data_IF_155575182967
#
_entry.id   IF_155575182967
#
_cell.length_a   1.000
_cell.length_b   1.000
_cell.length_c   1.000
_cell.angle_alpha   90.00
_cell.angle_beta   90.00
_cell.angle_gamma   90.00
#
_symmetry.space_group_name_H-M   'P 1'
#
loop_
_entity.id
_entity.type
_entity.pdbx_description
1 polymer ?
#
# COMPACT_ATOMS: atom_id res chain seq x y z
N UNK A 1 -16.68 4.01 27.02
CA UNK A 1 -16.49 4.91 25.96
C UNK A 1 -14.74 4.78 25.46
N UNK A 2 -14.16 4.94 25.73
CA UNK A 2 -12.89 5.38 24.76
C UNK A 2 -12.43 4.22 24.53
N UNK A 3 -12.52 3.05 24.41
CA UNK A 3 -12.33 1.66 24.27
C UNK A 3 -13.05 1.48 22.52
N UNK A 4 -14.36 2.08 22.65
CA UNK A 4 -15.18 1.78 21.74
C UNK A 4 -14.25 2.62 20.68
N UNK A 5 -14.20 4.30 20.82
CA UNK A 5 -13.30 4.97 19.66
C UNK A 5 -12.08 4.33 19.58
N UNK A 6 -10.89 4.36 20.58
CA UNK A 6 -10.36 3.86 20.13
C UNK A 6 -10.40 2.52 18.92
N UNK A 7 -10.94 1.70 19.19
CA UNK A 7 -11.37 -0.07 18.04
C UNK A 7 -12.14 1.06 16.94
N UNK A 8 -12.77 1.88 16.75
CA UNK A 8 -13.32 2.36 15.69
C UNK A 8 -12.01 3.17 14.99
N UNK A 9 -11.24 3.91 15.31
CA UNK A 9 -10.03 4.32 14.91
C UNK A 9 -8.86 3.65 14.61
N UNK A 10 -8.85 2.52 15.31
CA UNK A 10 -8.14 1.31 14.63
C UNK A 10 -8.72 0.26 13.07
N UNK A 11 -9.90 0.26 13.92
CA UNK A 11 -10.54 -0.47 12.42
C UNK A 11 -10.58 0.61 11.41
N UNK A 12 -10.39 2.28 11.05
CA UNK A 12 -10.44 2.66 9.75
C UNK A 12 -8.70 2.34 10.04
N UNK A 13 -8.11 2.70 10.75
CA UNK A 13 -6.53 2.64 10.33
C UNK A 13 -6.08 1.10 9.50
N UNK A 14 -6.69 0.19 9.96
CA UNK A 14 -6.51 -0.92 9.55
C UNK A 14 -6.76 -1.28 7.82
N UNK A 15 -8.44 -0.68 7.83
CA UNK A 15 -8.88 -0.67 6.35
C UNK A 15 -7.81 0.19 5.27
N UNK A 16 -7.66 1.29 5.85
CA UNK A 16 -6.92 2.44 4.91
C UNK A 16 -5.35 1.39 4.76
N UNK A 17 -4.78 0.85 5.89
CA UNK A 17 -3.53 0.27 5.65
C UNK A 17 -4.02 -1.01 4.29
N UNK A 18 -4.70 -1.94 4.15
CA UNK A 18 -4.67 -2.79 3.44
C UNK A 18 -5.36 -2.35 2.24
N UNK A 19 -5.85 -0.92 1.84
CA UNK A 19 -5.69 -0.44 0.68
C UNK A 19 -4.27 0.37 0.10
N UNK A 20 -3.84 0.87 1.05
CA UNK A 20 -2.64 1.79 0.40
C UNK A 20 -1.55 0.66 -0.01
N UNK A 21 -1.34 0.06 1.18
CA UNK A 21 -0.23 -0.92 1.03
C UNK A 21 -0.10 -1.34 -0.51
N UNK A 22 -1.27 -2.76 -0.86
CA UNK A 22 -0.71 -3.02 -2.18
C UNK A 22 -0.57 -1.97 -3.46
N UNK A 23 -0.93 -0.88 -3.31
CA UNK A 23 -1.02 -0.04 -3.91
C UNK A 23 0.50 0.54 -4.10
N UNK A 24 0.73 1.03 -2.68
CA UNK A 24 2.52 1.23 -3.01
C UNK A 24 3.29 0.54 -3.02
N UNK A 25 3.19 -0.50 -2.88
CA UNK A 25 4.02 -1.57 -2.96
C UNK A 25 3.80 -2.00 -4.65
N UNK A 26 2.79 -2.05 -5.61
CA UNK A 26 2.24 -1.91 -7.27
C UNK A 26 2.97 -0.69 -7.93
N UNK A 27 2.90 0.44 -6.95
CA UNK A 27 3.93 1.79 -7.71
C UNK A 27 5.45 1.23 -7.61
N UNK A 28 5.73 0.84 -6.92
CA UNK A 28 7.49 1.07 -6.59
C UNK A 28 8.31 -0.51 -6.82
N UNK A 29 7.53 -1.55 -6.77
CA UNK A 29 7.82 -3.31 -7.48
C UNK A 29 7.58 -3.29 -8.57
N UNK A 30 8.84 -3.70 -8.99
CA UNK A 30 9.29 -4.78 -10.75
C UNK A 30 7.76 -5.72 -10.58
N UNK A 31 7.87 -6.05 -11.66
CA UNK A 31 6.18 -7.12 -11.67
C UNK A 31 6.66 -8.90 -11.17
N UNK A 32 8.20 -8.90 -11.45
CA UNK A 32 8.84 -10.06 -10.39
C UNK A 32 8.57 -9.49 -9.04
N UNK A 33 9.03 -8.70 -8.54
CA UNK A 33 9.65 -8.50 -7.17
C UNK A 33 8.25 -8.03 -6.14
N UNK A 34 7.04 -7.44 -6.99
CA UNK A 34 5.47 -7.56 -6.33
C UNK A 34 4.85 -8.20 -5.35
N UNK A 35 5.28 -9.61 -6.18
CA UNK A 35 4.40 -10.71 -5.76
C UNK A 35 5.00 -11.02 -4.11
N UNK A 36 6.79 -10.83 -4.50
CA UNK A 36 7.82 -11.69 -2.97
C UNK A 36 7.20 -10.08 -1.63
N UNK A 37 7.19 -9.55 -2.42
CA UNK A 37 7.05 -7.75 -1.35
C UNK A 37 5.75 -8.60 -0.71
N UNK A 38 4.73 -8.06 -1.62
CA UNK A 38 3.53 -8.19 -0.90
C UNK A 38 3.22 -9.69 -0.16
N UNK A 39 3.65 -10.86 -0.32
CA UNK A 39 3.62 -11.97 0.12
C UNK A 39 4.45 -11.63 1.88
N UNK A 40 5.38 -11.30 1.94
CA UNK A 40 6.37 -10.63 2.85
C UNK A 40 5.57 -10.22 4.04
N UNK A 41 4.79 -9.10 3.33
CA UNK A 41 4.13 -8.00 4.59
C UNK A 41 2.31 -9.39 4.45
N UNK A 42 2.05 -10.01 3.98
CA UNK A 42 1.10 -10.65 4.87
C UNK A 42 1.70 -11.77 5.89
N UNK A 43 2.64 -12.25 5.39
CA UNK A 43 3.76 -13.09 6.27
C UNK A 43 3.54 -12.29 7.75
N UNK A 44 4.44 -11.11 7.98
CA UNK A 44 4.56 -10.26 8.95
C UNK A 44 3.26 -10.32 9.65
N UNK A 45 2.07 -9.73 9.17
CA UNK A 45 1.02 -9.71 9.86
C UNK A 45 0.66 -10.72 10.30
N UNK A 46 0.45 -12.37 9.80
CA UNK A 46 0.38 -13.19 10.12
C UNK A 46 1.25 -13.97 11.52
N UNK A 47 2.33 -13.46 11.09
CA UNK A 47 3.50 -13.68 12.52
C UNK A 47 2.97 -12.81 13.56
N UNK A 48 2.65 -11.74 12.97
CA UNK A 48 1.95 -10.66 14.50
C UNK A 48 0.87 -11.57 15.32
N UNK A 49 0.01 -11.79 14.24
CA UNK A 49 -1.52 -12.33 14.69
C UNK A 49 -0.48 -13.69 15.57
N UNK A 50 0.30 -14.29 15.26
CA UNK A 50 0.54 -15.31 16.02
C UNK A 50 1.28 -15.58 17.45
N UNK A 51 2.15 -14.28 17.54
CA UNK A 51 2.46 -13.70 18.57
C UNK A 51 1.50 -13.11 19.83
N UNK A 52 0.50 -12.42 19.15
CA UNK A 52 -0.84 -11.89 20.12
C UNK A 52 -1.57 -13.48 20.28
N UNK A 53 -1.68 -14.51 19.74
CA UNK A 53 -2.18 -15.34 19.71
C UNK A 53 -1.28 -16.53 21.25
N UNK A 54 -0.27 -16.47 20.85
CA UNK A 54 0.87 -17.17 21.96
C UNK A 54 1.19 -16.67 22.98
N UNK A 55 1.44 -15.13 23.24
CA UNK A 55 1.56 -14.05 24.47
C UNK A 55 0.71 -13.86 24.85
N UNK A 56 -0.28 -13.87 24.48
CA UNK A 56 -1.77 -12.81 25.01
C UNK A 56 -2.32 -13.53 26.27
N UNK A 57 -2.12 -15.01 26.30
CA UNK A 57 -2.82 -15.80 27.34
C UNK A 57 -1.62 -15.48 28.56
N UNK A 58 -0.33 -15.32 28.17
CA UNK A 58 0.38 -15.38 29.44
C UNK A 58 0.97 -13.50 29.75
N UNK A 59 0.80 -12.31 29.49
CA UNK A 59 0.65 -11.02 29.71
C UNK A 59 -0.77 -10.52 29.60
N UNK A 60 -0.70 -9.34 30.58
CA UNK A 60 -0.85 -8.72 30.92
C UNK A 60 -1.71 -8.08 29.62
N UNK A 61 -2.67 -7.05 29.58
CA UNK A 61 -3.56 -6.43 28.27
C UNK A 61 -2.23 -5.12 28.06
N UNK A 62 -2.34 -4.63 28.81
CA UNK A 62 -1.46 -3.11 29.07
C UNK A 62 0.00 -2.86 28.41
N UNK A 63 0.32 -4.53 28.46
CA UNK A 63 1.95 -4.63 28.14
C UNK A 63 1.49 -5.19 26.89
N UNK A 64 0.64 -5.92 26.37
CA UNK A 64 0.27 -6.55 25.05
C UNK A 64 0.24 -5.62 23.95
N UNK A 65 -0.57 -4.28 24.46
CA UNK A 65 -1.03 -2.98 23.68
C UNK A 65 0.43 -2.23 23.21
N UNK A 66 1.24 -2.03 24.48
CA UNK A 66 2.40 -1.34 24.14
C UNK A 66 3.33 -1.93 23.55
N UNK A 67 3.71 -3.73 23.10
CA UNK A 67 4.46 -4.07 22.35
C UNK A 67 3.83 -4.24 20.97
N UNK A 68 2.54 -4.12 20.95
CA UNK A 68 1.75 -3.81 19.75
C UNK A 68 2.15 -2.73 19.07
N UNK A 69 1.98 -1.52 19.97
CA UNK A 69 2.31 -0.42 19.79
C UNK A 69 3.45 -0.05 18.98
N UNK A 70 4.62 -0.67 19.09
CA UNK A 70 6.28 -0.62 19.43
C UNK A 70 6.56 -0.89 17.46
N UNK A 71 5.58 -2.16 16.90
CA UNK A 71 5.56 -2.36 15.76
C UNK A 71 5.43 -1.22 15.11
N UNK A 72 4.22 -0.79 14.46
CA UNK A 72 3.73 0.30 13.81
C UNK A 72 5.10 1.61 14.04
N UNK A 73 5.02 2.04 15.09
CA UNK A 73 5.94 3.29 15.49
C UNK A 73 7.33 3.23 14.77
N UNK A 74 8.48 1.52 15.08
CA UNK A 74 9.76 1.49 14.02
C UNK A 74 8.96 1.40 12.48
N UNK A 75 7.72 0.61 12.44
CA UNK A 75 7.48 0.84 10.12
C UNK A 75 7.28 2.36 10.41
N UNK A 76 6.86 2.66 11.11
CA UNK A 76 6.62 4.93 11.02
C UNK A 76 7.72 5.32 10.76
N UNK A 77 8.95 4.93 11.73
CA UNK A 77 9.96 5.56 11.78
C UNK A 77 11.09 5.18 10.62
N UNK A 78 11.16 4.24 9.98
CA UNK A 78 11.67 3.32 8.90
C UNK A 78 11.09 3.87 7.39
N UNK A 79 9.37 4.23 7.22
CA UNK A 79 8.61 4.98 5.91
C UNK A 79 9.10 6.33 6.42
N UNK A 80 9.37 6.90 6.95
CA UNK A 80 10.39 8.16 7.22
C UNK A 80 11.63 8.06 6.28
N UNK A 81 12.39 7.16 6.57
CA UNK A 81 13.93 7.55 5.32
C UNK A 81 13.50 6.64 4.11
N UNK A 82 11.80 6.21 3.69
CA UNK A 82 11.79 5.19 2.30
C UNK A 82 11.83 6.33 1.65
N UNK A 83 11.97 6.56 0.19
CA UNK A 83 12.08 7.12 -0.37
C UNK A 83 10.00 7.51 -1.24
N UNK A 84 9.66 8.48 -1.58
CA UNK A 84 8.13 8.79 -2.00
C UNK A 84 8.25 7.87 -3.23
N UNK A 85 7.21 7.46 -3.66
CA UNK A 85 6.64 6.96 -4.66
C UNK A 85 6.86 7.61 -6.03
N UNK A 86 7.13 7.14 -7.05
CA UNK A 86 7.85 8.08 -8.02
C UNK A 86 6.04 7.95 -8.96
N UNK A 87 5.11 7.76 -9.09
CA UNK A 87 3.73 8.37 -8.80
C UNK A 87 3.53 9.34 -7.99
N UNK A 88 3.86 9.30 -7.15
CA UNK A 88 3.34 10.76 -5.98
C UNK A 88 4.39 11.63 -6.67
N UNK A 89 5.47 11.31 -7.11
CA UNK A 89 6.46 12.78 -7.31
C UNK A 89 5.96 13.35 -8.54
N UNK A 90 5.32 12.56 -9.76
CA UNK A 90 5.26 12.33 -10.79
C UNK A 90 3.82 13.40 -10.67
N UNK A 91 2.61 12.58 -9.91
CA UNK A 91 1.71 13.83 -9.50
C UNK A 91 1.73 15.12 -8.74
N UNK A 92 3.20 15.38 -8.40
CA UNK A 92 3.44 16.83 -8.01
C UNK A 92 4.16 17.55 -8.60
N UNK A 93 4.34 17.19 -9.99
CA UNK A 93 4.95 17.79 -11.30
C UNK A 93 6.19 18.30 -11.21
N UNK A 94 6.81 17.27 -10.53
CA UNK A 94 8.37 17.50 -10.19
C UNK A 94 9.38 15.87 -10.61
N UNK A 95 9.19 16.26 -12.41
CA UNK A 95 9.56 15.21 -12.86
C UNK A 95 11.10 14.78 -12.59
N UNK A 96 12.10 15.89 -12.10
CA UNK A 96 13.26 15.20 -11.91
C UNK A 96 13.29 14.21 -10.68
N UNK A 97 12.70 14.48 -9.46
CA UNK A 97 12.92 13.69 -8.45
C UNK A 97 12.08 12.32 -8.85
N UNK A 98 10.78 12.55 -9.75
CA UNK A 98 10.68 10.92 -9.91
C UNK A 98 12.29 10.26 -11.10
N UNK A 99 12.47 10.78 -11.44
CA UNK A 99 13.82 10.23 -12.23
C UNK A 99 14.68 9.35 -11.07
N UNK A 100 14.78 10.34 -9.93
CA UNK A 100 16.40 9.76 -9.28
C UNK A 100 15.78 8.77 -8.87
N UNK A 101 13.99 9.20 -7.84
CA UNK A 101 13.76 8.04 -7.18
C UNK A 101 13.63 6.56 -8.18
N UNK A 102 13.09 6.57 -9.45
CA UNK A 102 13.14 5.33 -10.13
C UNK A 102 14.49 4.69 -10.32
N UNK A 103 15.41 5.56 -10.07
CA UNK A 103 16.67 5.13 -10.84
C UNK A 103 17.57 4.69 -9.41
N UNK A 104 17.11 5.16 -8.09
CA UNK A 104 17.42 4.39 -6.47
C UNK A 104 16.57 3.29 -6.67
N UNK A 105 15.21 3.46 -6.92
CA UNK A 105 14.68 2.01 -6.83
C UNK A 105 15.17 1.15 -7.91
N UNK A 106 15.67 0.96 -8.84
CA UNK A 106 16.58 0.13 -9.67
C UNK A 106 17.45 -0.06 -10.00
N UNK A 107 17.94 0.35 -8.51
CA UNK A 107 19.24 0.01 -8.20
C UNK A 107 20.63 0.39 -8.94
N UNK A 108 20.17 1.30 -9.92
CA UNK A 108 21.48 1.69 -11.00
C UNK A 108 21.32 0.59 -11.96
N UNK A 109 20.79 0.01 -12.54
CA UNK A 109 20.42 -1.15 -13.57
C UNK A 109 19.50 -0.50 -14.85
N UNK A 110 19.03 0.56 -14.48
CA UNK A 110 17.90 1.17 -15.35
C UNK A 110 18.50 1.52 -16.49
N UNK A 111 18.44 1.58 -18.01
CA UNK A 111 18.43 2.06 -18.88
C UNK A 111 17.65 3.04 -19.07
N UNK A 112 18.45 3.70 -20.06
CA UNK A 112 17.69 5.53 -19.76
C UNK A 112 16.28 5.35 -20.93
N UNK A 113 16.00 4.09 -21.32
CA UNK A 113 14.54 4.26 -22.48
C UNK A 113 13.89 3.25 -21.28
N UNK A 114 14.41 2.87 -20.10
CA UNK A 114 13.44 2.20 -19.57
C UNK A 114 12.92 2.96 -18.64
N UNK A 115 13.52 4.05 -18.00
CA UNK A 115 13.35 5.08 -16.93
C UNK A 115 12.54 5.85 -17.30
N UNK A 116 12.88 6.33 -18.85
CA UNK A 116 11.20 6.95 -20.28
C UNK A 116 10.21 6.63 -20.27
N UNK A 117 10.24 5.37 -20.39
CA UNK A 117 8.98 3.92 -21.19
C UNK A 117 8.49 4.51 -19.50
N UNK A 118 8.72 4.00 -17.84
CA UNK A 118 8.12 4.29 -17.02
C UNK A 118 7.05 5.32 -16.60
N UNK A 119 7.87 6.57 -16.88
CA UNK A 119 7.62 8.01 -16.55
C UNK A 119 6.13 8.02 -17.23
N UNK A 120 6.20 7.67 -18.82
CA UNK A 120 5.58 7.86 -19.33
C UNK A 120 4.15 7.13 -19.43
N UNK A 121 4.63 5.72 -18.99
CA UNK A 121 3.17 4.98 -18.08
C UNK A 121 2.81 5.59 -16.86
N UNK A 122 3.50 6.36 -16.14
CA UNK A 122 2.81 7.07 -14.79
C UNK A 122 2.11 8.13 -14.90
N UNK A 123 2.56 9.03 -16.49
CA UNK A 123 2.22 10.17 -16.76
C UNK A 123 0.87 9.78 -17.54
N UNK A 124 0.42 9.08 -18.59
CA UNK A 124 -0.42 8.30 -18.32
C UNK A 124 -1.42 7.70 -17.73
N UNK A 125 -1.06 6.97 -16.56
CA UNK A 125 -1.88 6.85 -15.59
C UNK A 125 -2.78 7.67 -14.84
N UNK A 126 -1.85 8.67 -14.45
CA UNK A 126 -2.25 10.24 -13.85
C UNK A 126 -3.44 11.30 -14.59
N UNK A 127 -3.03 10.74 -15.64
CA UNK A 127 -3.54 11.92 -16.96
C UNK A 127 -5.25 11.23 -17.09
N UNK A 128 -5.38 9.57 -17.20
CA UNK A 128 -6.44 8.59 -17.21
C UNK A 128 -6.89 9.05 -15.72
N UNK A 129 -6.68 8.94 -14.53
CA UNK A 129 -6.94 9.25 -13.47
C UNK A 129 -8.02 10.55 -13.48
N UNK A 130 -6.86 11.29 -13.69
CA UNK A 130 -8.20 12.73 -13.77
C UNK A 130 -9.07 13.05 -14.82
N UNK A 131 -8.78 12.24 -15.59
CA UNK A 131 -10.40 12.18 -16.69
C UNK A 131 -11.72 11.33 -15.94
N UNK A 132 -11.10 10.87 -14.83
CA UNK A 132 -11.91 9.35 -14.38
C UNK A 132 -12.10 9.86 -12.71
N UNK A 133 -12.66 11.15 -12.59
CA UNK A 133 -12.69 11.39 -11.31
C UNK A 133 -14.28 11.58 -11.30
N UNK A 134 -15.16 10.52 -12.13
CA UNK A 134 -16.77 10.10 -11.82
C UNK A 134 -16.20 8.48 -11.53
N UNK A 135 -14.96 8.16 -10.77
CA UNK A 135 -15.05 6.49 -10.50
C UNK A 135 -16.02 6.02 -9.55
N UNK A 136 -17.17 6.45 -8.77
CA UNK A 136 -17.90 5.53 -7.79
C UNK A 136 -18.80 5.36 -8.66
N UNK A 137 -19.35 6.40 -9.40
CA UNK A 137 -20.47 6.10 -9.97
C UNK A 137 -20.73 5.18 -11.77
N UNK A 138 -19.36 5.43 -11.90
CA UNK A 138 -19.05 4.37 -13.14
C UNK A 138 -18.66 3.07 -13.12
N UNK A 139 -18.18 2.64 -11.91
CA UNK A 139 -17.78 1.42 -11.04
C UNK A 139 -19.31 0.28 -11.15
N UNK A 140 -20.28 1.36 -10.67
CA UNK A 140 -22.18 1.08 -10.46
C UNK A 140 -22.30 0.46 -12.18
N UNK A 141 -22.32 1.77 -12.75
CA UNK A 141 -23.18 1.73 -14.07
C UNK A 141 -22.54 0.92 -15.08
N UNK A 142 -21.16 0.70 -15.49
CA UNK A 142 -20.14 0.37 -16.33
C UNK A 142 -20.28 -1.91 -16.77
N UNK A 143 -21.15 -2.09 -17.39
CA UNK A 143 -21.27 -3.31 -17.36
C UNK A 143 -20.10 -4.70 -17.70
N UNK A 144 -18.97 -3.73 -17.72
CA UNK A 144 -17.38 -4.58 -17.94
C UNK A 144 -17.17 -4.21 -16.48
N UNK A 145 -17.44 -4.10 -14.96
CA UNK A 145 -17.26 -4.44 -13.83
C UNK A 145 -18.18 -5.49 -13.10
N UNK A 146 -19.26 -5.57 -13.65
CA UNK A 146 -20.53 -6.57 -12.99
C UNK A 146 -19.53 -7.92 -12.58
N UNK A 147 -18.97 -8.55 -13.35
CA UNK A 147 -18.62 -9.86 -13.45
C UNK A 147 -17.25 -10.10 -12.59
N UNK A 148 -16.55 -9.12 -12.52
CA UNK A 148 -15.70 -9.30 -11.36
C UNK A 148 -15.93 -8.60 -10.15
N UNK A 149 -16.99 -7.95 -10.03
CA UNK A 149 -17.82 -7.94 -8.67
C UNK A 149 -18.38 -8.59 -8.19
N UNK A 150 -19.38 -9.62 -9.07
CA UNK A 150 -20.22 -10.68 -8.81
C UNK A 150 -19.05 -11.98 -8.13
N UNK A 151 -17.96 -11.98 -9.02
CA UNK A 151 -16.98 -13.46 -8.54
C UNK A 151 -16.58 -13.20 -6.99
N UNK A 152 -15.97 -11.42 -6.92
CA UNK A 152 -15.80 -10.65 -5.24
C UNK A 152 -16.61 -11.15 -4.54
N UNK A 153 -18.01 -10.69 -4.98
CA UNK A 153 -19.23 -10.94 -3.66
C UNK A 153 -19.76 -12.23 -3.55
N UNK A 154 -19.40 -12.97 -4.53
CA UNK A 154 -19.83 -14.72 -4.22
C UNK A 154 -18.64 -15.28 -3.88
N UNK A 155 -17.14 -14.91 -3.49
CA UNK A 155 -16.17 -15.74 -2.96
C UNK A 155 -16.25 -15.24 -1.15
N UNK A 156 -16.75 -13.91 -1.03
CA UNK A 156 -16.50 -13.18 0.86
C UNK A 156 -17.77 -14.30 1.29
#
# INVERSE_FOLDING_TARGET
MALYIARLIGGIASGQLSATLPIYIGEISEKDIRGRLSNLFTVLGSLGGLYIYTVGPFVSYHVLAGTCAIVPFIVTVMCWFLPETPYYLAKKNKPDKARECIVKLSCNRADENFIETRMQEIRDSINNDRKNTSQFWELITKQQYRKPFLIVLGLC
#
